data_IF_285909667454
#
_entry.id   IF_285909667454
#
_cell.length_a   1.000
_cell.length_b   1.000
_cell.length_c   1.000
_cell.angle_alpha   90.00
_cell.angle_beta   90.00
_cell.angle_gamma   90.00
#
_symmetry.space_group_name_H-M   'P 1'
#
loop_
_entity.id
_entity.type
_entity.pdbx_description
1 polymer ?
#
# COMPACT_ATOMS: atom_id res chain seq x y z
N UNK A 1 11.49 -19.68 -92.09
CA UNK A 1 11.35 -20.05 -91.06
C UNK A 1 12.30 -19.50 -89.68
N UNK A 2 10.79 -18.59 -89.08
CA UNK A 2 11.47 -17.86 -87.96
C UNK A 2 10.82 -18.71 -86.37
N UNK A 3 11.96 -19.25 -85.76
CA UNK A 3 11.56 -19.98 -84.34
C UNK A 3 11.72 -18.73 -83.60
N UNK A 4 10.38 -18.90 -82.99
CA UNK A 4 9.82 -18.52 -81.55
C UNK A 4 9.90 -18.92 -80.51
N UNK A 5 11.14 -18.29 -79.57
CA UNK A 5 11.37 -19.11 -78.28
C UNK A 5 10.54 -18.50 -77.51
N UNK A 6 9.44 -18.88 -76.60
CA UNK A 6 8.59 -18.54 -75.53
C UNK A 6 9.75 -19.02 -74.17
N UNK A 7 10.07 -17.09 -73.59
CA UNK A 7 10.06 -18.08 -72.34
C UNK A 7 9.27 -17.61 -71.14
N UNK A 8 8.79 -18.62 -70.39
CA UNK A 8 7.64 -18.99 -69.37
C UNK A 8 8.92 -18.66 -68.20
N UNK A 9 8.62 -17.45 -67.46
CA UNK A 9 8.81 -16.96 -66.58
C UNK A 9 8.26 -17.40 -65.63
N UNK A 10 8.66 -18.14 -64.87
CA UNK A 10 7.56 -19.11 -63.51
C UNK A 10 7.89 -17.64 -62.27
N UNK A 11 7.37 -17.26 -61.59
CA UNK A 11 6.98 -16.40 -60.54
C UNK A 11 7.16 -17.10 -59.45
N UNK A 12 8.62 -17.17 -58.47
CA UNK A 12 8.57 -18.51 -57.47
C UNK A 12 7.41 -17.32 -56.15
N UNK A 13 6.25 -17.16 -55.89
CA UNK A 13 6.05 -16.55 -54.92
C UNK A 13 6.54 -17.12 -53.44
N UNK A 14 7.25 -16.61 -52.87
CA UNK A 14 7.81 -17.20 -51.55
C UNK A 14 6.90 -16.33 -50.71
N UNK A 15 5.86 -16.99 -50.15
CA UNK A 15 5.07 -16.96 -49.08
C UNK A 15 6.14 -16.49 -47.40
N UNK A 16 6.43 -15.81 -46.91
CA UNK A 16 7.01 -15.65 -45.75
C UNK A 16 5.83 -15.84 -45.01
N UNK A 17 5.65 -16.82 -43.98
CA UNK A 17 5.11 -17.58 -43.22
C UNK A 17 5.77 -16.73 -42.01
N UNK A 18 5.54 -15.69 -41.73
CA UNK A 18 5.73 -15.12 -39.78
C UNK A 18 4.89 -15.99 -39.39
N UNK A 19 5.59 -16.93 -38.74
CA UNK A 19 5.15 -18.06 -37.43
C UNK A 19 5.21 -16.89 -36.53
N UNK A 20 4.07 -15.73 -36.25
CA UNK A 20 3.56 -15.10 -34.81
C UNK A 20 3.51 -16.64 -33.94
N UNK A 21 5.16 -16.63 -33.05
CA UNK A 21 5.34 -17.54 -31.93
C UNK A 21 4.11 -16.91 -30.99
N UNK A 22 2.99 -17.12 -30.87
CA UNK A 22 1.89 -16.78 -29.80
C UNK A 22 2.21 -17.38 -28.69
N UNK A 23 3.02 -16.48 -27.85
CA UNK A 23 3.45 -16.51 -26.39
C UNK A 23 2.27 -17.33 -25.56
N UNK A 24 2.59 -18.28 -25.24
CA UNK A 24 1.58 -19.02 -23.97
C UNK A 24 1.07 -17.74 -23.32
N UNK A 25 -0.63 -17.95 -23.76
CA UNK A 25 -1.33 -16.85 -22.47
C UNK A 25 -1.62 -17.12 -21.52
N UNK A 26 -1.24 -15.89 -20.68
CA UNK A 26 -1.06 -16.00 -19.25
C UNK A 26 -2.18 -16.42 -18.56
N UNK A 27 -3.56 -15.45 -19.29
CA UNK A 27 -4.72 -15.67 -18.61
C UNK A 27 -5.74 -14.74 -19.78
N UNK A 28 -6.39 -14.12 -19.18
CA UNK A 28 -7.59 -13.11 -19.85
C UNK A 28 -8.14 -12.42 -18.57
N UNK A 29 -8.51 -10.65 -19.23
CA UNK A 29 -9.68 -9.71 -18.66
C UNK A 29 -10.65 -10.71 -18.49
N UNK A 30 -11.14 -11.28 -17.39
CA UNK A 30 -12.52 -11.86 -17.64
C UNK A 30 -14.14 -11.10 -17.16
N UNK A 31 -13.70 -10.31 -16.74
CA UNK A 31 -14.47 -9.13 -16.12
C UNK A 31 -13.79 -7.63 -15.71
N UNK A 32 -14.64 -6.39 -16.34
CA UNK A 32 -13.93 -4.95 -16.36
C UNK A 32 -15.32 -4.33 -16.07
N UNK A 33 -15.31 -2.98 -15.26
CA UNK A 33 -16.07 -1.73 -15.19
C UNK A 33 -15.19 -0.84 -15.23
N UNK A 34 -16.03 0.61 -15.45
CA UNK A 34 -15.13 2.42 -15.51
C UNK A 34 -13.98 2.02 -16.41
N UNK A 35 -12.80 2.68 -15.88
CA UNK A 35 -11.56 2.99 -16.74
C UNK A 35 -10.47 1.55 -16.45
N UNK A 36 -10.44 0.59 -17.74
CA UNK A 36 -9.46 -0.14 -17.33
C UNK A 36 -8.09 0.04 -18.39
N UNK A 37 -6.92 -0.03 -18.29
CA UNK A 37 -6.22 0.19 -19.19
C UNK A 37 -5.23 -1.04 -19.56
N UNK A 38 -4.57 -1.26 -20.50
CA UNK A 38 -3.56 -2.86 -20.52
C UNK A 38 -2.41 -2.11 -21.40
N UNK A 39 -1.24 -2.54 -21.23
CA UNK A 39 0.12 -2.35 -22.56
C UNK A 39 0.22 -3.66 -22.45
N UNK A 40 0.85 -3.96 -23.60
CA UNK A 40 1.55 -5.44 -23.81
C UNK A 40 3.18 -5.25 -23.17
N UNK A 41 3.79 -4.29 -22.72
CA UNK A 41 5.23 -4.46 -21.99
C UNK A 41 5.19 -3.08 -21.68
N UNK A 42 6.76 -2.90 -20.79
CA UNK A 42 6.32 -1.43 -20.07
C UNK A 42 7.22 0.12 -20.91
N UNK A 43 7.62 -0.67 -21.70
CA UNK A 43 8.16 0.32 -22.97
C UNK A 43 6.70 0.75 -24.07
N UNK A 44 5.48 0.32 -23.85
CA UNK A 44 4.37 0.55 -24.61
C UNK A 44 3.57 1.69 -24.07
N UNK A 45 2.98 1.96 -24.94
CA UNK A 45 1.77 2.88 -24.43
C UNK A 45 0.36 2.10 -23.63
N UNK A 46 -0.07 2.82 -23.00
CA UNK A 46 -1.37 2.50 -22.66
C UNK A 46 -2.30 2.48 -23.08
N UNK A 47 -3.28 1.21 -23.49
CA UNK A 47 -4.68 1.33 -24.35
C UNK A 47 -5.96 0.79 -23.32
N UNK A 48 -6.99 1.13 -24.04
CA UNK A 48 -8.32 0.62 -23.40
C UNK A 48 -8.45 -1.03 -23.28
N UNK A 49 -8.74 -1.18 -22.48
CA UNK A 49 -9.08 -2.97 -22.12
C UNK A 49 -10.12 -3.40 -22.53
N UNK A 50 -10.13 -4.48 -22.90
CA UNK A 50 -11.29 -4.78 -23.36
C UNK A 50 -11.56 -5.97 -22.31
N UNK A 51 -12.81 -6.77 -22.35
CA UNK A 51 -13.29 -8.16 -21.93
C UNK A 51 -13.09 -9.14 -22.64
N UNK A 52 -12.60 -9.94 -22.17
CA UNK A 52 -11.82 -11.56 -23.13
C UNK A 52 -10.29 -11.28 -23.59
N UNK A 53 -9.69 -9.66 -23.28
CA UNK A 53 -8.57 -9.67 -24.04
C UNK A 53 -7.42 -10.16 -23.07
N UNK A 54 -6.53 -11.12 -23.97
CA UNK A 54 -5.54 -11.95 -23.82
C UNK A 54 -4.48 -11.23 -22.98
N UNK A 55 -4.12 -11.86 -21.78
CA UNK A 55 -2.58 -11.44 -20.93
C UNK A 55 -1.54 -12.24 -21.45
N UNK A 56 -0.67 -11.59 -21.50
CA UNK A 56 0.82 -12.03 -21.95
C UNK A 56 2.15 -11.89 -20.65
N UNK A 57 2.62 -12.57 -20.42
CA UNK A 57 3.91 -12.30 -19.72
C UNK A 57 4.53 -11.14 -19.87
N UNK A 58 4.60 -10.27 -19.29
CA UNK A 58 5.56 -8.44 -19.02
C UNK A 58 4.43 -7.60 -19.23
N UNK A 59 3.26 -8.07 -19.52
CA UNK A 59 1.73 -7.19 -19.82
C UNK A 59 1.51 -6.74 -18.56
N UNK A 60 1.11 -5.13 -18.59
CA UNK A 60 0.65 -4.37 -17.16
C UNK A 60 -0.76 -3.84 -17.20
N UNK A 61 -1.85 -4.05 -16.42
CA UNK A 61 -3.34 -3.72 -16.62
C UNK A 61 -3.34 -2.78 -15.15
N UNK A 62 -3.67 -2.19 -15.93
CA UNK A 62 -4.04 -0.64 -14.57
C UNK A 62 -5.68 -0.25 -14.83
N UNK A 63 -6.41 0.02 -13.34
CA UNK A 63 -7.36 0.58 -13.36
C UNK A 63 -7.58 1.88 -12.63
N UNK A 64 -8.19 2.80 -13.14
CA UNK A 64 -8.66 4.07 -12.89
C UNK A 64 -9.05 3.96 -11.42
N UNK A 65 -9.89 5.60 -11.16
CA UNK A 65 -10.15 5.73 -10.09
C UNK A 65 -11.69 5.12 -9.53
N UNK A 66 -12.17 5.26 -11.13
CA UNK A 66 -13.42 3.91 -11.38
C UNK A 66 -13.19 2.83 -11.64
N UNK A 67 -11.93 2.15 -12.20
CA UNK A 67 -12.29 1.23 -12.90
C UNK A 67 -11.43 0.46 -11.78
N UNK A 68 -12.61 -1.35 -12.49
CA UNK A 68 -12.10 -2.75 -11.20
C UNK A 68 -12.32 -3.45 -12.77
N UNK A 69 -10.94 -4.61 -12.55
CA UNK A 69 -11.52 -5.64 -13.05
C UNK A 69 -10.59 -7.32 -12.94
N UNK A 70 -11.30 -8.26 -12.75
CA UNK A 70 -10.67 -10.15 -12.47
C UNK A 70 -9.67 -10.00 -13.43
N UNK A 71 -8.89 -10.41 -13.50
CA UNK A 71 -7.50 -10.92 -14.07
C UNK A 71 -7.66 -12.95 -14.38
N UNK A 72 -8.38 -13.65 -15.29
CA UNK A 72 -8.95 -14.87 -14.89
C UNK A 72 -7.90 -15.63 -15.23
N UNK A 73 -6.44 -16.59 -14.72
CA UNK A 73 -5.69 -17.02 -14.95
C UNK A 73 -5.62 -18.77 -15.81
N UNK A 74 -5.25 -18.55 -16.70
CA UNK A 74 -4.79 -19.91 -17.22
C UNK A 74 -4.95 -21.38 -16.24
N UNK A 75 -4.52 -21.54 -14.92
CA UNK A 75 -4.92 -22.11 -14.35
C UNK A 75 -5.68 -21.88 -13.39
N UNK A 76 -7.02 -21.43 -13.00
CA UNK A 76 -8.03 -20.88 -12.78
C UNK A 76 -7.98 -19.38 -11.42
N UNK A 77 -6.93 -19.71 -11.13
CA UNK A 77 -6.61 -18.55 -10.46
C UNK A 77 -6.77 -17.18 -10.76
N UNK A 78 -7.36 -16.30 -9.67
CA UNK A 78 -8.06 -14.91 -10.24
C UNK A 78 -7.39 -14.39 -9.28
N UNK A 79 -7.00 -12.73 -10.31
CA UNK A 79 -6.98 -11.96 -9.56
C UNK A 79 -7.47 -10.53 -9.58
N UNK A 80 -8.39 -9.94 -8.77
CA UNK A 80 -9.31 -9.13 -8.97
C UNK A 80 -8.62 -7.27 -8.42
N UNK A 81 -8.71 -6.75 -9.02
CA UNK A 81 -8.19 -5.45 -9.16
C UNK A 81 -8.99 -4.42 -8.89
N UNK A 82 -9.13 -3.53 -7.77
CA UNK A 82 -10.01 -2.69 -7.42
C UNK A 82 -9.63 -1.70 -8.42
N UNK A 83 -10.37 -0.29 -7.67
CA UNK A 83 -9.43 1.17 -8.51
C UNK A 83 -8.01 1.25 -7.82
N UNK A 84 -7.49 2.28 -8.90
CA UNK A 84 -6.01 3.11 -8.82
C UNK A 84 -5.19 1.83 -8.57
N UNK A 85 -5.45 0.81 -8.89
CA UNK A 85 -4.82 -0.43 -9.28
C UNK A 85 -3.61 -0.67 -10.45
N UNK A 86 -2.26 -0.63 -10.27
CA UNK A 86 -1.39 -1.51 -11.29
C UNK A 86 -0.62 -2.25 -11.05
N UNK A 87 -0.96 -3.32 -12.25
CA UNK A 87 -0.31 -4.69 -11.26
C UNK A 87 0.42 -5.08 -13.44
N UNK A 88 1.70 -5.52 -13.15
CA UNK A 88 3.13 -6.24 -14.07
C UNK A 88 2.42 -8.18 -13.80
N UNK A 89 2.13 -8.51 -14.67
CA UNK A 89 2.51 -10.00 -15.04
C UNK A 89 3.99 -10.66 -15.15
N UNK A 90 5.57 -10.43 -14.19
CA UNK A 90 6.09 -10.40 -14.82
C UNK A 90 6.69 -11.87 -14.99
N UNK A 91 6.14 -12.66 -14.42
CA UNK A 91 6.37 -14.28 -14.96
C UNK A 91 5.08 -15.40 -14.60
N UNK A 92 4.75 -16.30 -15.49
CA UNK A 92 3.76 -16.98 -15.54
C UNK A 92 4.25 -18.49 -15.83
N UNK A 93 4.75 -19.35 -15.46
CA UNK A 93 4.44 -20.73 -16.07
C UNK A 93 3.32 -21.91 -15.26
N UNK A 94 3.01 -22.45 -15.98
CA UNK A 94 1.50 -23.44 -15.27
C UNK A 94 2.11 -25.04 -16.34
N UNK A 95 2.44 -25.74 -15.40
CA UNK A 95 2.98 -27.37 -16.09
C UNK A 95 1.85 -27.84 -15.32
N UNK A 96 2.03 -29.39 -15.21
CA UNK A 96 1.38 -30.50 -14.65
C UNK A 96 1.79 -30.84 -13.14
N UNK A 97 2.72 -30.67 -12.69
CA UNK A 97 3.51 -30.79 -11.51
C UNK A 97 4.13 -29.11 -10.78
N UNK A 98 3.95 -28.11 -11.50
CA UNK A 98 4.58 -27.00 -10.69
C UNK A 98 3.68 -25.38 -11.67
N UNK A 99 3.40 -24.51 -10.85
CA UNK A 99 3.18 -23.10 -11.02
C UNK A 99 3.71 -22.09 -10.37
N UNK A 100 4.35 -21.31 -11.25
CA UNK A 100 5.03 -19.97 -11.01
C UNK A 100 4.76 -19.26 -11.51
N UNK A 101 4.69 -17.79 -10.48
CA UNK A 101 3.95 -16.65 -11.06
C UNK A 101 4.78 -15.68 -10.21
N UNK A 102 5.06 -15.05 -10.89
CA UNK A 102 5.39 -13.58 -10.14
C UNK A 102 4.81 -11.82 -10.62
N UNK A 103 3.96 -12.04 -9.88
CA UNK A 103 2.92 -10.03 -10.18
C UNK A 103 3.84 -9.09 -9.42
N UNK A 104 3.92 -8.11 -9.99
CA UNK A 104 4.51 -6.79 -9.47
C UNK A 104 3.28 -6.11 -9.63
N UNK A 105 2.77 -5.27 -8.19
CA UNK A 105 1.66 -4.78 -7.87
C UNK A 105 2.76 -3.42 -7.26
N UNK A 106 2.15 -2.10 -8.33
CA UNK A 106 3.12 -1.07 -8.17
C UNK A 106 2.47 -0.34 -6.83
N UNK A 107 1.08 -0.05 -7.41
CA UNK A 107 0.40 0.29 -5.95
C UNK A 107 -1.06 -0.17 -6.17
N UNK A 108 -1.72 0.05 -5.52
CA UNK A 108 -3.18 -0.48 -5.40
C UNK A 108 -3.72 -1.04 -4.53
N UNK A 109 -5.20 -1.85 -4.81
CA UNK A 109 -6.03 -2.77 -4.08
C UNK A 109 -6.07 -4.02 -5.09
N UNK A 110 -5.67 -5.77 -4.15
CA UNK A 110 -5.85 -6.58 -5.28
C UNK A 110 -6.53 -7.79 -4.32
N UNK A 111 -7.00 -8.60 -4.51
CA UNK A 111 -7.43 -9.98 -3.87
C UNK A 111 -7.41 -10.85 -4.99
N UNK A 112 -6.35 -11.62 -4.38
CA UNK A 112 -5.42 -13.15 -4.90
C UNK A 112 -6.84 -14.08 -4.35
N UNK A 113 -7.23 -15.19 -5.33
CA UNK A 113 -7.63 -16.36 -4.98
C UNK A 113 -6.73 -16.92 -6.40
N UNK A 114 -5.94 -17.92 -5.30
CA UNK A 114 -4.74 -18.56 -6.39
C UNK A 114 -5.21 -20.59 -6.02
N UNK A 115 -5.86 -21.00 -6.76
CA UNK A 115 -6.24 -22.42 -7.16
C UNK A 115 -4.43 -23.13 -6.70
N UNK A 116 -5.57 -24.38 -5.83
CA UNK A 116 -4.39 -25.52 -5.86
C UNK A 116 -4.72 -26.54 -5.81
N UNK A 117 -4.98 -27.76 -6.70
CA UNK A 117 -4.89 -28.83 -6.84
C UNK A 117 -4.25 -29.95 -6.04
N UNK A 118 -4.55 -31.37 -5.47
CA UNK A 118 -3.61 -31.82 -4.84
C UNK A 118 -2.37 -32.51 -5.60
N UNK A 119 -1.19 -32.54 -4.61
CA UNK A 119 -0.19 -32.39 -5.50
C UNK A 119 0.63 -31.74 -6.22
N UNK A 120 0.24 -30.57 -6.64
CA UNK A 120 0.36 -29.10 -6.81
C UNK A 120 1.64 -28.62 -6.16
N UNK A 121 2.43 -28.45 -6.81
CA UNK A 121 3.69 -26.85 -6.56
C UNK A 121 3.16 -25.86 -6.29
N UNK A 122 2.84 -24.78 -5.59
CA UNK A 122 2.47 -23.40 -5.98
C UNK A 122 3.29 -22.61 -5.84
N UNK A 123 3.80 -21.89 -6.41
CA UNK A 123 4.93 -21.04 -5.70
C UNK A 123 4.63 -19.50 -6.60
N UNK A 124 3.47 -19.30 -6.36
CA UNK A 124 3.26 -17.40 -6.92
C UNK A 124 4.27 -16.34 -5.83
N UNK A 125 4.33 -15.58 -6.27
CA UNK A 125 4.55 -14.52 -5.51
C UNK A 125 4.34 -13.15 -5.88
N UNK A 126 3.69 -12.50 -5.23
CA UNK A 126 3.04 -11.29 -5.25
C UNK A 126 4.12 -9.99 -4.85
N UNK A 127 4.71 -8.91 -5.71
CA UNK A 127 5.27 -8.21 -4.84
C UNK A 127 4.84 -6.83 -5.16
N UNK A 128 5.15 -5.71 -3.89
CA UNK A 128 4.99 -4.22 -3.79
C UNK A 128 6.31 -3.91 -4.35
N UNK A 129 6.31 -2.14 -4.59
CA UNK A 129 7.96 -1.84 -4.08
C UNK A 129 8.61 -2.83 -2.49
N UNK A 130 8.07 -2.86 -1.85
CA UNK A 130 8.47 -2.54 -0.08
C UNK A 130 8.47 -4.35 0.18
N UNK A 131 7.32 -5.12 -0.35
CA UNK A 131 6.72 -6.54 0.03
C UNK A 131 7.14 -7.55 -0.78
N UNK A 132 6.93 -8.47 0.01
CA UNK A 132 6.98 -9.71 -1.14
C UNK A 132 5.77 -10.82 -0.09
N UNK A 133 4.62 -10.75 -0.83
CA UNK A 133 3.94 -12.24 -0.56
C UNK A 133 4.07 -13.40 -0.99
N UNK A 134 4.20 -14.44 -0.31
CA UNK A 134 4.45 -15.74 -1.17
C UNK A 134 3.21 -16.27 -1.23
N UNK A 135 3.09 -17.16 -1.63
CA UNK A 135 1.89 -17.93 -1.64
C UNK A 135 1.79 -19.45 -2.32
N UNK A 136 0.91 -20.08 -1.59
CA UNK A 136 1.00 -21.58 -1.77
C UNK A 136 -0.38 -22.33 -1.76
N UNK A 137 -1.18 -21.23 -2.49
CA UNK A 137 -2.86 -21.93 -2.71
C UNK A 137 -3.56 -21.22 -1.81
N UNK A 138 -4.02 -20.25 -2.01
CA UNK A 138 -4.53 -19.00 -0.90
C UNK A 138 -5.58 -18.46 -1.51
N UNK A 139 -6.59 -17.84 -0.29
CA UNK A 139 -6.81 -16.43 -0.62
C UNK A 139 -6.77 -15.39 0.38
N UNK A 140 -6.32 -13.86 -0.07
CA UNK A 140 -6.12 -12.87 0.88
C UNK A 140 -5.88 -11.79 -0.31
N UNK A 141 -5.80 -10.83 0.47
CA UNK A 141 -5.94 -9.68 0.36
C UNK A 141 -4.54 -8.60 0.50
N UNK A 142 -4.46 -7.54 -0.70
CA UNK A 142 -3.30 -6.96 0.02
C UNK A 142 -3.59 -5.63 -0.57
N UNK A 143 -3.15 -4.08 -0.24
CA UNK A 143 -3.20 -2.94 -0.48
C UNK A 143 -2.03 -2.47 -0.36
N UNK A 144 -1.32 -1.96 -1.06
CA UNK A 144 0.11 -1.04 -1.55
C UNK A 144 -0.33 0.45 -1.80
N UNK A 145 0.50 1.12 -0.52
CA UNK A 145 0.32 2.95 -0.79
C UNK A 145 1.35 3.33 -0.41
N UNK A 146 1.71 4.27 -1.60
CA UNK A 146 3.38 4.96 -0.76
C UNK A 146 4.62 3.42 -0.76
N UNK A 147 4.92 3.70 0.22
CA UNK A 147 6.04 2.50 0.86
C UNK A 147 4.98 1.85 1.59
N UNK A 148 3.91 1.83 2.39
CA UNK A 148 2.97 0.97 3.07
C UNK A 148 2.06 -0.01 2.83
N UNK A 149 2.27 -1.44 2.69
CA UNK A 149 1.25 -2.43 2.46
C UNK A 149 0.83 -2.91 3.32
N UNK A 150 -0.30 -3.17 3.42
CA UNK A 150 -1.27 -4.02 4.28
C UNK A 150 -2.09 -5.47 3.30
N UNK A 151 -1.91 -6.54 4.41
CA UNK A 151 -2.56 -8.04 3.91
C UNK A 151 -3.24 -8.37 4.94
N UNK A 152 -4.69 -9.04 4.25
CA UNK A 152 -5.44 -9.92 5.10
C UNK A 152 -5.81 -11.07 4.70
N UNK A 153 -5.67 -12.00 5.15
CA UNK A 153 -5.79 -13.63 5.16
C UNK A 153 -7.40 -13.70 4.93
N UNK A 154 -7.62 -14.55 4.36
CA UNK A 154 -9.04 -14.85 3.64
C UNK A 154 -8.96 -16.65 4.18
N UNK A 155 -8.57 -17.52 3.01
CA UNK A 155 -7.90 -18.66 3.33
C UNK A 155 -6.42 -19.29 3.27
N UNK A 156 -6.59 -20.14 3.82
CA UNK A 156 -4.74 -20.97 3.83
C UNK A 156 -4.05 -19.80 4.72
N UNK A 157 -2.60 -20.12 4.18
CA UNK A 157 -1.42 -19.51 4.79
C UNK A 157 -0.69 -18.41 3.46
N UNK A 158 -0.40 -17.34 4.01
CA UNK A 158 0.68 -16.56 2.90
C UNK A 158 1.96 -16.13 3.76
N UNK A 159 2.83 -16.45 3.22
CA UNK A 159 4.45 -15.87 3.98
C UNK A 159 4.62 -14.08 3.54
N UNK A 160 4.58 -13.20 4.24
CA UNK A 160 4.77 -11.89 3.71
C UNK A 160 6.48 -11.74 4.62
N UNK A 161 7.22 -10.96 3.38
CA UNK A 161 7.87 -10.30 3.93
C UNK A 161 8.79 -8.78 3.09
N UNK A 162 9.05 -8.37 3.59
CA UNK A 162 10.08 -7.02 3.05
C UNK A 162 11.34 -7.84 2.20
N UNK A 163 11.93 -6.86 1.35
CA UNK A 163 13.12 -7.27 0.36
C UNK A 163 13.92 -8.28 0.62
N UNK A 164 14.72 -8.38 2.05
CA UNK A 164 15.66 -9.02 2.66
C UNK A 164 15.09 -9.37 3.87
N UNK A 165 14.01 -9.10 4.39
CA UNK A 165 13.37 -9.70 6.15
C UNK A 165 12.90 -10.59 6.56
N UNK A 166 13.27 -10.97 7.24
CA UNK A 166 12.27 -12.57 8.00
C UNK A 166 10.82 -12.01 7.38
N UNK A 167 10.27 -13.48 6.84
CA UNK A 167 9.05 -13.32 6.75
C UNK A 167 7.89 -13.35 8.09
N UNK A 168 6.39 -12.67 8.03
CA UNK A 168 5.44 -13.69 9.24
C UNK A 168 4.30 -13.86 8.30
N UNK A 169 3.69 -14.88 9.00
CA UNK A 169 2.52 -15.70 8.62
C UNK A 169 1.08 -14.90 8.51
N UNK A 170 0.71 -14.82 7.56
CA UNK A 170 -0.44 -14.29 7.43
C UNK A 170 -1.47 -15.46 7.41
N UNK A 171 -2.72 -15.00 8.08
CA UNK A 171 -3.76 -16.59 8.57
C UNK A 171 -4.89 -16.07 8.30
N UNK A 172 -5.86 -16.71 7.99
CA UNK A 172 -6.97 -16.35 7.91
C UNK A 172 -7.80 -15.57 9.41
N UNK A 173 -8.33 -14.44 9.07
CA UNK A 173 -8.64 -13.21 10.05
C UNK A 173 -7.19 -12.95 10.86
N UNK A 174 -6.59 -12.81 9.88
CA UNK A 174 -5.19 -11.92 10.37
C UNK A 174 -4.81 -10.84 9.75
N UNK A 175 -4.12 -9.40 9.97
CA UNK A 175 -3.84 -8.78 9.63
C UNK A 175 -2.35 -8.75 9.73
N UNK A 176 -1.37 -8.51 8.48
CA UNK A 176 0.36 -8.40 8.37
C UNK A 176 0.22 -7.09 7.42
N UNK A 177 1.30 -5.59 8.17
CA UNK A 177 1.65 -5.33 7.53
C UNK A 177 3.40 -4.54 7.55
N UNK A 178 3.37 -4.05 6.16
CA UNK A 178 5.03 -3.41 6.52
C UNK A 178 5.16 -2.01 6.06
N UNK A 179 6.01 -1.29 6.24
CA UNK A 179 6.95 0.08 5.08
C UNK A 179 8.26 -0.50 4.98
N UNK A 180 8.58 0.25 4.10
CA UNK A 180 9.80 0.39 3.61
C UNK A 180 10.83 -0.40 3.88
N UNK A 181 10.02 -1.25 3.27
CA UNK A 181 10.70 -2.84 3.47
C UNK A 181 11.46 -3.36 4.27
N UNK A 182 10.67 -2.79 5.56
CA UNK A 182 11.12 -3.14 6.93
C UNK A 182 10.41 -4.98 7.03
N UNK A 183 10.77 -5.44 8.46
CA UNK A 183 10.20 -6.60 8.81
C UNK A 183 8.89 -6.15 8.72
N UNK A 184 7.92 -7.26 8.24
CA UNK A 184 6.04 -6.74 8.75
C UNK A 184 6.39 -6.93 10.35
N UNK A 185 5.15 -6.73 10.62
CA UNK A 185 4.50 -6.58 11.75
C UNK A 185 4.37 -8.36 12.60
N UNK A 186 4.53 -8.13 13.59
CA UNK A 186 3.43 -9.52 14.31
C UNK A 186 1.99 -9.92 13.41
N UNK A 187 1.62 -11.01 13.07
CA UNK A 187 0.04 -11.07 12.59
C UNK A 187 -0.78 -10.49 13.66
N UNK A 188 -1.96 -9.41 13.40
CA UNK A 188 -3.23 -8.85 14.39
C UNK A 188 -4.12 -9.42 13.80
N UNK A 189 -4.85 -10.16 15.08
CA UNK A 189 -6.21 -10.97 15.38
C UNK A 189 -7.28 -9.99 14.43
N UNK A 190 -8.23 -10.20 13.29
CA UNK A 190 -9.39 -9.34 12.80
C UNK A 190 -10.45 -9.49 13.57
N UNK A 191 -10.91 -9.60 14.43
CA UNK A 191 -12.58 -9.45 15.72
C UNK A 191 -13.29 -8.62 14.94
N UNK A 192 -14.23 -9.72 15.06
CA UNK A 192 -15.47 -9.04 14.28
C UNK A 192 -16.00 -7.70 15.47
N UNK A 193 -16.61 -6.37 14.93
CA UNK A 193 -17.18 -5.48 16.05
C UNK A 193 -15.65 -4.26 15.99
N UNK A 194 -14.49 -4.58 15.21
CA UNK A 194 -13.20 -3.55 15.27
C UNK A 194 -13.28 -3.10 13.78
N UNK A 195 -13.04 -1.89 14.08
CA UNK A 195 -12.57 -0.96 12.95
C UNK A 195 -11.63 -1.56 12.28
N UNK A 196 -11.07 -2.35 12.45
CA UNK A 196 -9.97 -2.98 11.29
C UNK A 196 -10.99 -4.30 10.59
N UNK A 197 -11.93 -4.71 11.53
CA UNK A 197 -12.81 -6.18 10.52
C UNK A 197 -13.97 -5.20 9.87
N UNK A 198 -14.33 -3.80 9.92
CA UNK A 198 -15.27 -2.86 9.11
C UNK A 198 -13.68 -2.77 7.99
N UNK A 199 -12.70 -2.20 7.68
CA UNK A 199 -11.87 -2.42 6.88
C UNK A 199 -11.40 -3.37 5.89
N UNK A 200 -11.88 -4.70 6.52
CA UNK A 200 -11.44 -6.03 5.97
C UNK A 200 -12.43 -6.24 5.12
N UNK A 201 -13.92 -6.15 5.67
CA UNK A 201 -15.13 -6.54 5.22
C UNK A 201 -15.11 -5.24 3.80
N UNK A 202 -14.71 -3.60 3.94
CA UNK A 202 -15.16 -2.96 2.98
C UNK A 202 -13.82 -3.49 2.16
N UNK A 203 -12.71 -3.97 2.47
CA UNK A 203 -11.99 -4.51 1.28
C UNK A 203 -12.69 -5.58 0.53
N UNK A 204 -13.00 -6.69 1.18
CA UNK A 204 -13.68 -7.51 0.50
C UNK A 204 -15.17 -6.93 -0.85
N UNK A 205 -15.93 -6.26 -0.10
CA UNK A 205 -16.64 -5.50 -1.32
C UNK A 205 -16.29 -4.79 -2.03
N UNK A 206 -15.09 -4.44 -2.12
CA UNK A 206 -14.32 -3.47 -3.00
C UNK A 206 -13.55 -4.62 -3.97
N UNK A 207 -13.31 -5.46 -3.67
CA UNK A 207 -12.75 -6.09 -4.58
C UNK A 207 -13.48 -7.89 -5.01
N UNK A 208 -14.97 -7.93 -4.48
CA UNK A 208 -15.62 -8.69 -5.27
C UNK A 208 -15.73 -8.35 -6.81
N UNK A 209 -16.34 -9.73 -7.29
CA UNK A 209 -17.03 -9.90 -8.34
C UNK A 209 -17.46 -8.69 -9.19
N UNK A 210 -18.44 -8.35 -8.23
CA UNK A 210 -19.45 -6.70 -8.33
C UNK A 210 -19.38 -5.95 -7.23
N UNK A 211 -18.12 -5.32 -7.32
CA UNK A 211 -18.34 -3.85 -6.20
C UNK A 211 -19.48 -3.45 -6.10
N UNK A 212 -19.83 -2.28 -4.60
CA UNK A 212 -20.82 -1.83 -4.67
C UNK A 212 -21.15 -0.79 -5.42
N UNK A 213 -21.77 0.01 -5.53
CA UNK A 213 -21.98 1.13 -6.15
C UNK A 213 -21.41 2.41 -5.96
N UNK A 214 -21.29 2.52 -3.89
CA UNK A 214 -20.39 3.71 -3.72
C UNK A 214 -18.94 3.03 -3.50
N UNK A 215 -18.49 2.00 -3.98
CA UNK A 215 -17.38 1.41 -4.46
C UNK A 215 -16.18 2.28 -4.10
N UNK A 216 -16.22 3.73 -4.95
CA UNK A 216 -15.47 4.49 -4.70
C UNK A 216 -14.99 5.30 -3.28
N UNK A 217 -15.95 5.39 -1.93
CA UNK A 217 -15.39 5.32 -0.94
C UNK A 217 -14.34 4.63 -0.67
N UNK A 218 -14.14 3.28 -1.16
CA UNK A 218 -12.82 2.52 -0.60
C UNK A 218 -11.48 3.46 -1.21
N UNK A 219 -11.30 4.99 -1.70
CA UNK A 219 -10.63 5.98 -1.62
C UNK A 219 -10.11 6.29 0.18
N UNK A 220 -11.45 6.17 1.09
CA UNK A 220 -10.74 6.20 2.02
C UNK A 220 -10.26 4.81 2.88
N UNK A 221 -10.21 3.91 2.22
CA UNK A 221 -9.18 2.35 3.20
C UNK A 221 -8.61 2.94 3.35
N UNK A 222 -7.05 3.09 2.87
CA UNK A 222 -5.43 3.47 4.03
C UNK A 222 -5.91 4.48 4.49
N UNK A 223 -7.09 5.57 4.73
CA UNK A 223 -7.13 6.37 6.14
C UNK A 223 -7.84 6.04 7.22
N UNK A 224 -8.58 4.96 6.84
CA UNK A 224 -9.16 3.99 7.98
C UNK A 224 -8.23 3.28 8.87
N UNK A 225 -7.38 2.74 8.17
CA UNK A 225 -6.22 1.76 8.49
C UNK A 225 -4.79 2.41 9.38
N UNK A 226 -4.53 3.62 8.79
CA UNK A 226 -3.41 4.48 8.86
C UNK A 226 -4.68 5.64 10.40
N UNK A 227 -5.87 5.59 10.86
CA UNK A 227 -6.31 6.01 12.24
C UNK A 227 -5.90 4.73 13.07
N UNK A 228 -7.14 3.85 12.95
CA UNK A 228 -6.58 2.12 13.29
C UNK A 228 -4.73 2.11 13.82
N UNK A 229 -4.18 2.01 13.09
CA UNK A 229 -2.42 1.84 13.61
C UNK A 229 -2.26 3.43 14.35
N UNK A 230 -2.77 4.25 14.25
CA UNK A 230 -2.84 5.36 15.33
C UNK A 230 -3.26 4.82 16.78
N UNK A 231 -4.36 4.67 16.84
CA UNK A 231 -4.86 3.58 18.09
C UNK A 231 -4.29 2.65 18.43
N UNK A 232 -3.82 1.69 17.55
CA UNK A 232 -2.96 0.42 17.84
C UNK A 232 -1.56 1.07 18.55
N UNK A 233 -0.90 2.03 18.01
CA UNK A 233 0.43 2.19 18.40
C UNK A 233 0.04 3.11 19.73
N UNK A 234 -0.98 3.77 20.42
CA UNK A 234 -1.32 3.66 21.69
C UNK A 234 -1.17 2.58 22.38
N UNK A 235 -1.83 1.52 22.19
CA UNK A 235 -2.09 0.21 22.58
C UNK A 235 -0.61 -0.24 23.20
N UNK A 236 0.36 -0.24 22.01
CA UNK A 236 1.31 -1.10 22.03
C UNK A 236 2.55 0.18 23.00
N UNK A 237 2.61 1.14 22.87
CA UNK A 237 3.08 2.35 23.90
C UNK A 237 2.75 2.06 25.50
N UNK A 238 1.42 1.89 25.45
CA UNK A 238 0.96 1.49 27.13
C UNK A 238 1.56 0.15 27.53
N UNK A 239 2.01 -0.76 26.29
CA UNK A 239 2.08 -1.99 26.38
C UNK A 239 3.52 -2.34 26.50
N UNK A 240 4.17 -1.16 26.91
CA UNK A 240 5.31 -0.90 26.86
C UNK A 240 6.64 -1.38 26.08
N UNK A 241 5.64 -1.81 24.56
CA UNK A 241 5.81 -2.07 23.35
C UNK A 241 6.70 -0.59 22.14
N UNK A 242 7.76 0.23 22.49
CA UNK A 242 7.78 1.27 21.93
C UNK A 242 8.23 1.28 20.69
N UNK A 243 9.07 0.92 20.22
CA UNK A 243 9.74 0.28 19.23
C UNK A 243 8.38 -0.27 17.68
N UNK A 244 7.72 -0.76 18.45
CA UNK A 244 6.73 -1.58 17.46
C UNK A 244 5.28 -0.36 17.46
N UNK A 245 5.19 0.60 18.52
CA UNK A 245 4.40 1.85 18.29
C UNK A 245 4.58 2.71 17.51
N UNK A 246 6.23 3.18 17.39
CA UNK A 246 6.78 4.22 16.69
C UNK A 246 6.68 3.56 15.30
N UNK A 247 7.06 2.04 14.70
CA UNK A 247 7.02 1.24 13.22
C UNK A 247 5.47 1.60 13.05
N UNK A 248 4.11 1.20 13.58
CA UNK A 248 2.93 1.44 13.19
C UNK A 248 2.45 2.80 12.87
N UNK A 249 3.15 3.84 13.95
CA UNK A 249 3.06 5.07 13.20
C UNK A 249 3.30 5.56 12.53
N UNK A 250 5.01 4.87 12.08
CA UNK A 250 5.30 4.79 10.77
C UNK A 250 4.37 4.78 9.57
N UNK A 251 3.64 3.40 9.51
CA UNK A 251 2.60 2.81 8.67
C UNK A 251 2.17 3.82 8.53
N UNK A 252 1.01 4.39 9.72
CA UNK A 252 0.20 5.61 9.27
C UNK A 252 0.35 6.53 8.34
N UNK A 253 1.54 7.10 8.80
CA UNK A 253 2.50 8.13 7.83
C UNK A 253 2.47 7.95 6.69
N UNK A 254 2.86 6.25 6.50
CA UNK A 254 2.86 6.52 4.82
C UNK A 254 1.58 5.78 3.78
N UNK A 255 0.94 5.10 4.32
CA UNK A 255 -1.15 4.71 4.35
C UNK A 255 -1.81 6.10 4.11
N UNK A 256 -1.23 7.45 4.26
CA UNK A 256 -1.67 8.48 3.61
C UNK A 256 -1.37 9.56 3.55
N UNK A 257 -1.96 10.66 2.77
CA UNK A 257 -1.70 11.90 2.78
C UNK A 257 -2.62 13.12 3.31
N UNK A 258 -3.46 12.56 4.40
CA UNK A 258 -4.72 13.60 4.97
C UNK A 258 -3.77 14.14 5.95
N UNK A 259 -3.23 15.60 6.23
CA UNK A 259 -2.43 16.15 7.21
C UNK A 259 -3.06 15.74 8.62
N UNK A 260 -4.50 15.91 8.92
CA UNK A 260 -4.50 15.73 9.89
C UNK A 260 -3.96 14.28 10.75
N UNK A 261 -4.54 13.49 9.83
CA UNK A 261 -4.21 11.64 10.19
C UNK A 261 -2.35 11.75 10.33
N UNK A 262 -1.88 12.67 9.39
CA UNK A 262 -0.56 12.52 9.53
C UNK A 262 0.43 13.12 10.47
N UNK A 263 -0.53 14.47 10.96
CA UNK A 263 0.09 15.15 12.29
C UNK A 263 -0.23 14.58 13.53
N UNK A 264 -1.60 13.53 13.69
CA UNK A 264 -1.93 12.80 14.91
C UNK A 264 -0.97 11.94 14.86
N UNK A 265 -0.28 11.19 13.96
CA UNK A 265 1.07 10.13 13.75
C UNK A 265 2.27 10.64 14.39
N UNK A 266 2.16 11.89 14.01
CA UNK A 266 3.36 12.87 14.48
C UNK A 266 3.71 13.34 15.58
N UNK A 267 2.30 13.59 16.43
CA UNK A 267 2.08 13.93 17.97
C UNK A 267 2.82 12.68 18.50
N UNK A 268 1.73 11.53 18.20
CA UNK A 268 1.95 10.68 18.63
C UNK A 268 3.45 9.62 19.10
N UNK A 269 3.91 9.48 18.20
CA UNK A 269 5.86 9.65 17.86
C UNK A 269 6.68 10.69 18.68
N UNK A 270 6.14 11.70 18.36
CA UNK A 270 6.98 12.61 19.25
C UNK A 270 6.99 12.31 21.07
N UNK A 271 5.23 11.95 21.30
CA UNK A 271 4.85 11.62 23.13
C UNK A 271 5.57 10.38 23.36
N UNK A 272 5.78 9.58 22.23
CA UNK A 272 6.45 8.36 22.59
C UNK A 272 8.19 8.72 23.11
N UNK A 273 8.83 9.18 22.21
CA UNK A 273 9.98 10.06 21.83
C UNK A 273 10.37 10.57 23.47
N UNK A 274 9.37 11.58 23.68
CA UNK A 274 9.34 12.25 25.06
C UNK A 274 9.15 11.37 26.14
N UNK A 275 7.91 10.57 26.49
CA UNK A 275 7.71 10.18 27.89
C UNK A 275 8.05 8.79 28.20
N UNK A 276 8.86 8.13 27.06
CA UNK A 276 9.27 6.53 27.47
C UNK A 276 10.61 6.47 26.82
N UNK A 277 10.86 6.96 25.44
CA UNK A 277 12.04 6.63 25.45
C UNK A 277 13.16 7.61 25.70
N UNK A 278 13.03 9.41 26.37
CA UNK A 278 13.71 9.83 26.86
C UNK A 278 14.62 10.72 26.24
N UNK A 279 13.78 10.76 24.45
CA UNK A 279 15.00 10.98 23.59
C UNK A 279 13.71 12.72 23.05
N UNK A 280 14.06 13.67 23.83
CA UNK A 280 13.91 14.72 23.64
C UNK A 280 13.82 15.82 22.09
N UNK A 281 15.00 15.44 21.66
CA UNK A 281 15.50 15.76 20.51
C UNK A 281 14.64 15.33 19.24
N UNK A 282 14.35 13.78 19.61
CA UNK A 282 13.39 13.17 18.08
C UNK A 282 12.25 13.91 18.34
N UNK A 283 11.79 13.42 19.86
CA UNK A 283 10.46 14.07 19.86
C UNK A 283 9.95 15.79 19.13
N UNK A 284 11.18 16.74 19.51
CA UNK A 284 11.57 17.78 19.00
C UNK A 284 11.32 17.87 17.64
N UNK A 285 11.80 17.03 16.90
CA UNK A 285 11.74 16.65 15.34
C UNK A 285 10.24 16.46 15.06
N UNK A 286 9.48 15.45 15.81
CA UNK A 286 8.07 15.24 15.44
C UNK A 286 6.82 16.52 15.38
N UNK A 287 7.66 16.92 15.90
CA UNK A 287 6.06 18.53 16.61
C UNK A 287 6.87 19.30 15.24
N UNK A 288 8.39 19.79 14.93
CA UNK A 288 8.62 20.74 14.12
C UNK A 288 7.91 20.22 12.39
N UNK A 289 7.99 19.24 12.16
CA UNK A 289 7.24 18.31 11.18
C UNK A 289 5.66 18.96 11.16
N UNK A 290 5.58 18.67 12.50
CA UNK A 290 3.39 19.04 12.18
C UNK A 290 3.28 20.75 12.34
N UNK A 291 4.44 21.44 12.35
CA UNK A 291 4.05 23.08 12.89
C UNK A 291 4.94 23.58 11.25
N UNK A 292 5.73 22.86 10.52
CA UNK A 292 6.17 23.14 9.38
C UNK A 292 5.58 22.83 7.87
N UNK A 293 4.86 21.41 8.23
CA UNK A 293 4.74 21.44 7.12
C UNK A 293 2.84 21.30 6.99
N UNK A 294 2.09 21.62 7.87
CA UNK A 294 0.94 21.25 8.28
C UNK A 294 0.51 22.92 8.77
N UNK A 295 0.18 23.75 8.11
CA UNK A 295 0.40 25.59 8.49
C UNK A 295 -1.19 25.24 9.17
N UNK A 296 -2.48 24.50 9.01
CA UNK A 296 -3.62 24.50 8.80
C UNK A 296 -4.38 23.54 9.49
N UNK A 297 -3.54 22.86 10.58
CA UNK A 297 -4.71 21.97 11.02
C UNK A 297 -4.60 22.02 12.62
N UNK A 298 -5.77 21.30 13.23
CA UNK A 298 -6.01 21.63 14.38
C UNK A 298 -4.72 21.17 16.14
N UNK A 299 -4.13 20.25 15.30
CA UNK A 299 -3.13 19.56 16.19
C UNK A 299 -1.56 20.36 16.25
N UNK A 300 -1.86 21.79 14.97
CA UNK A 300 -0.87 22.62 15.16
C UNK A 300 -0.63 23.17 16.02
N UNK A 301 -1.52 23.92 17.07
CA UNK A 301 -1.45 24.56 18.17
C UNK A 301 -0.86 22.96 19.32
N UNK A 302 -1.25 22.38 19.54
CA UNK A 302 -0.57 20.86 20.38
C UNK A 302 0.94 21.14 20.01
N UNK A 303 1.41 20.96 18.49
CA UNK A 303 2.81 20.65 18.38
C UNK A 303 3.52 22.05 18.54
N UNK A 304 3.18 23.38 18.60
CA UNK A 304 3.52 24.57 19.09
C UNK A 304 3.50 24.24 20.36
N UNK A 305 3.03 24.24 21.15
CA UNK A 305 3.01 23.87 22.88
C UNK A 305 4.44 22.84 23.21
N UNK A 306 3.98 22.29 22.76
CA UNK A 306 4.90 20.53 22.80
C UNK A 306 6.29 20.94 22.11
N UNK A 307 6.35 21.61 20.92
CA UNK A 307 8.09 22.05 20.60
C UNK A 307 8.39 23.15 21.71
N UNK A 308 7.56 24.23 21.94
CA UNK A 308 8.30 24.76 23.17
C UNK A 308 9.12 24.57 24.25
N UNK A 309 7.80 23.50 25.16
CA UNK A 309 8.04 22.85 26.48
C UNK A 309 9.13 21.49 26.09
N UNK A 310 9.61 21.09 25.08
CA UNK A 310 10.64 20.15 24.84
C UNK A 310 11.80 21.12 24.65
N UNK A 311 11.90 22.46 23.94
CA UNK A 311 13.15 22.92 24.13
C UNK A 311 13.67 23.67 25.18
N UNK A 312 12.45 23.96 25.77
CA UNK A 312 13.11 24.45 27.14
C UNK A 312 13.50 23.58 28.35
N UNK A 313 12.75 21.94 27.98
CA UNK A 313 13.31 21.09 28.39
C UNK A 313 14.91 20.76 28.43
N UNK A 314 15.55 20.85 26.99
CA UNK A 314 16.79 20.97 26.37
C UNK A 314 17.48 22.33 26.66
N UNK A 315 17.06 23.19 27.35
CA UNK A 315 18.09 23.89 28.22
C UNK A 315 17.62 25.36 26.72
N UNK A 316 17.33 25.25 25.67
CA UNK A 316 16.83 26.20 24.35
C UNK A 316 16.47 27.30 24.98
N UNK A 317 16.54 28.12 25.63
CA UNK A 317 15.63 28.87 25.86
C UNK A 317 15.75 30.16 24.87
N UNK A 318 16.05 30.12 24.04
CA UNK A 318 16.06 31.60 23.17
C UNK A 318 14.75 30.82 22.17
N UNK A 319 15.28 29.76 21.85
CA UNK A 319 14.21 29.03 20.86
C UNK A 319 12.71 28.56 21.53
N UNK A 320 12.82 28.38 22.80
CA UNK A 320 11.81 27.70 23.67
C UNK A 320 10.73 29.07 23.97
N UNK A 321 11.54 30.33 24.00
CA UNK A 321 11.03 31.50 23.89
C UNK A 321 10.17 31.68 22.64
N UNK A 322 10.84 32.00 21.67
CA UNK A 322 10.94 31.87 20.27
C UNK A 322 9.10 31.35 20.30
N UNK A 323 9.16 29.68 20.16
CA UNK A 323 8.10 28.99 20.00
C UNK A 323 6.58 29.17 21.00
N UNK A 324 6.89 29.59 22.22
CA UNK A 324 5.94 30.02 22.74
C UNK A 324 5.43 31.05 22.87
N UNK A 325 6.06 32.71 22.33
CA UNK A 325 5.55 33.55 21.77
C UNK A 325 4.80 33.32 20.43
N UNK A 326 4.98 32.30 19.46
CA UNK A 326 4.34 32.17 18.64
C UNK A 326 3.27 31.53 18.82
N UNK A 327 3.02 30.38 19.86
CA UNK A 327 2.09 29.93 20.08
C UNK A 327 0.66 31.06 20.85
N UNK A 328 1.25 32.22 21.36
CA UNK A 328 0.38 33.27 22.37
C UNK A 328 -0.16 33.98 21.30
N UNK A 329 0.93 33.94 19.69
CA UNK A 329 0.20 35.21 18.78
C UNK A 329 -0.63 34.04 18.26
N UNK A 330 -0.58 33.07 17.87
CA UNK A 330 -1.18 31.88 16.95
C UNK A 330 -2.66 31.80 17.61
N UNK A 331 -2.48 31.38 18.85
CA UNK A 331 -3.76 30.77 19.58
C UNK A 331 -3.82 31.43 21.32
N UNK A 332 -3.95 32.87 21.07
CA UNK A 332 -4.59 33.78 22.27
C UNK A 332 -5.80 33.25 23.26
N UNK A 333 -6.39 32.42 22.76
CA UNK A 333 -7.65 31.78 23.57
C UNK A 333 -7.49 30.27 23.55
N UNK A 334 -6.11 29.69 23.39
CA UNK A 334 -5.79 28.61 23.46
C UNK A 334 -5.99 27.26 24.20
N UNK A 335 -6.12 25.84 24.54
CA UNK A 335 -6.18 25.40 25.57
C UNK A 335 -4.40 24.88 26.49
N UNK A 336 -3.47 25.70 26.01
CA UNK A 336 -2.20 25.62 26.74
C UNK A 336 -2.23 27.06 27.17
N UNK A 337 -2.59 28.07 26.74
CA UNK A 337 -2.28 29.54 27.07
C UNK A 337 -1.69 29.74 28.40
N UNK A 338 -2.41 29.23 29.54
CA UNK A 338 -1.74 29.32 30.75
C UNK A 338 -0.77 28.84 31.25
N UNK A 339 -0.15 27.95 30.47
CA UNK A 339 0.85 27.22 30.56
C UNK A 339 2.01 27.96 30.07
N UNK A 340 2.02 28.34 28.85
CA UNK A 340 2.55 28.91 27.95
C UNK A 340 3.01 30.62 28.78
N UNK A 341 2.14 31.22 29.35
CA UNK A 341 2.27 32.09 30.00
C UNK A 341 3.26 32.46 31.49
N UNK A 342 3.31 30.87 32.07
CA UNK A 342 3.79 30.33 32.79
C UNK A 342 5.18 30.22 32.63
N UNK A 343 5.71 29.43 31.40
CA UNK A 343 6.99 29.44 31.11
C UNK A 343 7.33 30.87 30.77
N UNK A 344 6.83 31.53 29.94
CA UNK A 344 7.56 32.88 29.48
C UNK A 344 7.96 33.68 30.09
N UNK A 345 6.94 33.97 31.60
CA UNK A 345 7.37 34.42 33.11
C UNK A 345 8.89 33.95 33.43
N UNK A 346 9.31 32.82 33.71
CA UNK A 346 10.15 31.85 34.21
C UNK A 346 11.14 32.26 33.04
N UNK A 347 11.33 32.67 31.57
CA UNK A 347 12.45 32.51 30.93
C UNK A 347 12.68 34.02 30.68
N UNK A 348 12.15 34.74 31.00
CA UNK A 348 12.57 36.43 31.18
C UNK A 348 12.80 36.65 32.76
N UNK A 349 12.98 35.99 33.54
CA UNK A 349 13.75 36.14 34.62
C UNK A 349 15.43 36.11 34.71
#
# INVERSE_FOLDING_TARGET
>A
MKRIIFIVATFLSFFIFYSYSEGASVGRISEMSGSVLYKEKSSAPYQKAEKGMALEKGCWVKTGADGWTVLLLSDSSKLTLANNTELEITEFIVSKEKKDGIFNVAQGKLRASVTRLAGEKVNYKIKSPTAVAGIKGTEFMMMTHGFANVFFGNEGQVEISGDTTPSKPLSVDTMVQNTRSYTPTDPVKVEPDTPIYTAKKDFEAITATEPPKDWEISGNLPNIIARWNINYGHYLADAGKYEDALYVFQIALDLTNLPEIRSDARLERGAVYSRFLRNPEAALAEYLLVIETYPIVPQRETALYLAGMTLYELGLKEQAKEKLLQYKKEYPDGKHISSVETILNILDK
#
